data_IF_102202098921
#
_entry.id   IF_102202098921
#
_cell.length_a   1.000
_cell.length_b   1.000
_cell.length_c   1.000
_cell.angle_alpha   90.00
_cell.angle_beta   90.00
_cell.angle_gamma   90.00
#
_symmetry.space_group_name_H-M   'P 1'
#
loop_
_entity.id
_entity.type
_entity.pdbx_description
1 polymer ?
#
# COMPACT_ATOMS: atom_id res chain seq x y z
N UNK A 1 -1.11 -40.95 3.64
CA UNK A 1 -1.87 -42.06 3.63
C UNK A 1 -3.15 -42.15 3.93
N UNK A 2 -3.80 -41.09 3.70
CA UNK A 2 -5.97 -40.81 3.81
C UNK A 2 -6.64 -41.72 2.76
N UNK A 3 -6.29 -42.42 2.24
CA UNK A 3 -6.87 -43.39 1.26
C UNK A 3 -7.85 -42.38 0.05
N UNK A 4 -9.05 -43.36 -0.04
CA UNK A 4 -10.03 -42.74 -0.70
C UNK A 4 -11.11 -41.88 0.27
N UNK A 5 -11.21 -42.25 2.01
CA UNK A 5 -12.28 -41.32 2.66
C UNK A 5 -11.18 -42.03 4.26
N UNK A 6 -11.33 -43.32 4.43
CA UNK A 6 -11.23 -43.77 5.70
C UNK A 6 -9.94 -44.25 6.23
N UNK A 7 -8.46 -43.58 5.52
CA UNK A 7 -7.61 -43.64 5.97
C UNK A 7 -7.17 -45.11 4.87
N UNK A 8 -5.88 -45.21 5.60
CA UNK A 8 -5.27 -46.33 4.73
C UNK A 8 -5.29 -48.15 5.34
N UNK A 9 -5.75 -48.87 5.05
CA UNK A 9 -5.91 -49.85 5.77
C UNK A 9 -4.79 -50.96 5.29
N UNK A 10 -3.29 -50.69 5.02
CA UNK A 10 -2.54 -51.63 5.21
C UNK A 10 -1.69 -51.29 6.14
N UNK A 11 -2.03 -50.36 7.68
CA UNK A 11 -1.10 -49.59 8.46
C UNK A 11 0.33 -49.52 7.69
N UNK A 12 0.29 -48.22 6.75
CA UNK A 12 1.26 -47.99 6.35
C UNK A 12 2.23 -46.58 7.31
N UNK A 13 3.16 -46.54 7.70
CA UNK A 13 4.18 -45.21 8.36
C UNK A 13 3.45 -43.92 7.85
N UNK A 14 2.98 -43.37 8.42
CA UNK A 14 2.48 -41.93 8.18
C UNK A 14 3.55 -41.23 8.47
N UNK A 15 3.96 -41.44 9.45
CA UNK A 15 5.54 -40.64 10.13
C UNK A 15 6.29 -40.96 9.14
N UNK A 16 7.08 -42.26 8.60
CA UNK A 16 7.72 -42.22 7.42
C UNK A 16 7.54 -41.71 6.31
N UNK A 17 6.08 -41.47 5.39
CA UNK A 17 6.10 -40.51 4.42
C UNK A 17 5.80 -38.63 4.86
N UNK A 18 5.55 -38.79 5.82
CA UNK A 18 5.64 -37.34 6.59
C UNK A 18 7.43 -36.97 6.60
N UNK A 19 7.89 -37.41 6.88
CA UNK A 19 10.32 -37.05 6.74
C UNK A 19 10.06 -37.23 5.42
N UNK A 20 9.89 -38.53 4.75
CA UNK A 20 10.24 -38.55 2.99
C UNK A 20 10.00 -37.42 1.99
N UNK A 21 8.73 -36.94 2.45
CA UNK A 21 7.86 -35.79 1.88
C UNK A 21 8.22 -34.37 2.20
N UNK A 22 8.86 -34.16 3.55
CA UNK A 22 9.12 -32.88 3.86
C UNK A 22 8.10 -32.36 4.70
N UNK A 23 7.15 -32.83 4.91
CA UNK A 23 5.86 -31.91 5.64
C UNK A 23 6.42 -32.13 6.79
N UNK A 24 5.29 -30.99 7.61
CA UNK A 24 6.27 -30.57 8.94
C UNK A 24 4.78 -31.62 10.17
N UNK A 25 4.10 -31.96 9.40
CA UNK A 25 2.97 -32.61 10.40
C UNK A 25 2.33 -33.61 9.73
N UNK A 26 1.21 -34.69 9.69
CA UNK A 26 0.19 -35.23 9.22
C UNK A 26 -1.09 -35.07 9.65
N UNK A 27 -2.02 -35.00 8.79
CA UNK A 27 -3.47 -34.81 8.45
C UNK A 27 -4.02 -36.01 10.09
N UNK A 28 -4.73 -34.95 10.88
CA UNK A 28 -5.66 -35.46 11.73
C UNK A 28 -6.58 -36.81 11.41
N UNK A 29 -7.32 -36.49 10.08
CA UNK A 29 -8.79 -36.94 9.89
C UNK A 29 -8.39 -37.59 8.58
N UNK A 30 -8.91 -38.44 7.54
CA UNK A 30 -8.98 -39.26 6.45
C UNK A 30 -9.87 -38.44 5.41
N UNK A 31 -11.53 -38.48 6.20
CA UNK A 31 -11.84 -37.48 5.29
C UNK A 31 -11.80 -36.20 5.18
N UNK A 32 -11.65 -35.36 6.21
CA UNK A 32 -10.87 -34.11 6.07
C UNK A 32 -10.24 -33.66 5.29
N UNK A 33 -8.78 -34.65 5.07
CA UNK A 33 -7.86 -34.90 4.34
C UNK A 33 -8.10 -34.81 2.61
N UNK A 34 -9.11 -35.37 2.59
CA UNK A 34 -9.53 -35.89 1.11
C UNK A 34 -10.88 -34.91 0.86
N UNK A 35 -11.23 -34.28 1.79
CA UNK A 35 -12.64 -33.48 1.17
C UNK A 35 -12.14 -32.02 1.37
N UNK A 36 -11.42 -31.54 2.02
CA UNK A 36 -10.82 -29.91 2.35
C UNK A 36 -10.49 -29.12 1.23
N UNK A 37 -10.27 -28.24 1.03
CA UNK A 37 -9.43 -27.11 -0.13
C UNK A 37 -8.86 -26.28 0.41
N UNK A 38 -9.26 -25.49 1.98
CA UNK A 38 -8.89 -24.75 2.96
C UNK A 38 -8.04 -23.93 2.80
N UNK A 39 -6.50 -25.20 2.35
CA UNK A 39 -5.05 -24.34 1.55
C UNK A 39 -5.27 -23.66 0.59
N UNK A 40 -5.95 -24.22 -0.57
CA UNK A 40 -6.79 -23.20 -1.65
C UNK A 40 -7.36 -22.10 -1.15
N UNK A 41 -8.48 -21.93 -0.83
CA UNK A 41 -8.69 -20.70 -0.53
C UNK A 41 -8.14 -19.75 0.50
N UNK A 42 -7.32 -20.21 1.44
CA UNK A 42 -6.27 -19.23 2.36
C UNK A 42 -5.51 -18.33 1.50
N UNK A 43 -4.97 -19.41 0.84
CA UNK A 43 -3.71 -19.04 0.00
C UNK A 43 -4.01 -18.34 -1.19
N UNK A 44 -5.46 -18.45 -1.68
CA UNK A 44 -6.14 -17.50 -2.89
C UNK A 44 -6.70 -15.58 -1.69
N UNK A 45 -6.85 -16.33 -0.88
CA UNK A 45 -7.37 -14.96 0.19
C UNK A 45 -6.36 -14.24 0.58
N UNK A 46 -4.88 -14.59 0.98
CA UNK A 46 -3.94 -13.92 1.07
C UNK A 46 -3.21 -13.00 -0.49
N UNK A 47 -3.51 -13.89 -1.45
CA UNK A 47 -3.03 -13.49 -2.55
C UNK A 47 -3.68 -12.70 -3.05
N UNK A 48 -5.48 -12.52 -2.99
CA UNK A 48 -6.25 -11.27 -3.28
C UNK A 48 -6.01 -10.04 -2.64
N UNK A 49 -5.38 -10.37 -1.16
CA UNK A 49 -5.32 -8.77 -0.51
C UNK A 49 -4.40 -8.00 -0.44
N UNK A 50 -3.04 -9.63 -0.98
CA UNK A 50 -1.46 -8.59 -2.17
C UNK A 50 -2.52 -7.72 -2.68
N UNK A 51 -2.88 -8.82 -3.87
CA UNK A 51 -2.88 -7.96 -5.07
C UNK A 51 -3.95 -6.53 -5.14
N UNK A 52 -4.33 -6.75 -4.07
CA UNK A 52 -5.31 -5.20 -3.67
C UNK A 52 -4.58 -4.10 -2.82
N UNK A 53 -2.98 -4.45 -2.16
CA UNK A 53 -2.35 -3.49 -1.48
C UNK A 53 -1.29 -2.99 -3.29
N UNK A 54 -1.36 -3.84 -4.09
CA UNK A 54 -0.70 -3.58 -5.09
C UNK A 54 -1.11 -2.75 -6.46
N UNK A 55 -2.50 -2.75 -6.36
CA UNK A 55 -3.70 -2.20 -7.31
C UNK A 55 -3.23 -0.70 -6.47
N UNK A 56 -3.93 -0.62 -5.39
CA UNK A 56 -3.56 0.60 -4.99
C UNK A 56 -2.31 1.26 -5.18
N UNK A 57 -1.61 0.69 -5.06
CA UNK A 57 -0.10 1.42 -5.49
C UNK A 57 0.31 1.52 -7.34
N UNK A 58 -0.56 1.06 -8.04
CA UNK A 58 -0.22 1.09 -8.99
C UNK A 58 -1.44 2.68 -9.56
N UNK A 59 -2.52 2.89 -8.66
CA UNK A 59 -3.08 3.52 -8.68
C UNK A 59 -2.53 4.89 -8.90
N UNK A 60 -1.88 5.32 -7.68
CA UNK A 60 -0.88 5.93 -7.12
C UNK A 60 -0.15 6.71 -8.08
N UNK A 61 0.94 5.61 -8.47
CA UNK A 61 2.14 5.69 -9.50
C UNK A 61 1.46 6.38 -10.62
N UNK A 62 -0.14 5.52 -11.26
CA UNK A 62 -0.40 5.81 -12.70
C UNK A 62 -1.08 7.54 -12.76
N UNK A 63 -1.34 8.06 -11.20
CA UNK A 63 -2.01 9.39 -11.22
C UNK A 63 -0.79 9.88 -11.21
N UNK A 64 0.70 9.72 -10.05
CA UNK A 64 1.64 10.37 -10.45
C UNK A 64 2.40 10.50 -11.34
N UNK A 65 2.31 9.75 -12.55
CA UNK A 65 3.13 9.75 -13.84
C UNK A 65 2.27 10.30 -14.63
N UNK A 66 1.17 11.12 -14.66
CA UNK A 66 0.26 11.49 -15.53
C UNK A 66 1.18 13.35 -15.65
N UNK A 67 0.96 14.09 -17.13
CA UNK A 67 1.76 14.92 -17.50
C UNK A 67 1.02 15.82 -16.39
N UNK A 68 -0.23 16.00 -16.34
CA UNK A 68 -0.67 17.43 -15.00
C UNK A 68 -0.50 16.91 -13.62
N UNK A 69 0.25 15.71 -12.97
CA UNK A 69 1.20 15.64 -11.89
C UNK A 69 2.70 15.98 -12.26
N UNK A 70 2.62 15.30 -12.77
CA UNK A 70 4.55 15.02 -13.12
C UNK A 70 5.23 14.68 -12.45
N UNK A 71 4.97 13.80 -10.91
CA UNK A 71 5.73 13.65 -10.01
C UNK A 71 6.80 12.64 -10.62
N UNK A 72 6.51 11.85 -11.41
CA UNK A 72 7.66 10.88 -11.74
C UNK A 72 7.05 10.45 -13.44
N UNK A 73 8.20 9.51 -13.93
CA UNK A 73 8.24 9.06 -14.65
C UNK A 73 8.68 8.09 -15.02
N UNK A 74 8.09 6.45 -15.80
CA UNK A 74 8.46 5.13 -15.23
C UNK A 74 9.66 5.37 -16.73
N UNK A 75 10.28 3.96 -16.54
CA UNK A 75 11.25 3.75 -17.51
C UNK A 75 11.00 3.18 -18.70
N UNK A 76 11.77 3.42 -19.78
CA UNK A 76 10.85 2.72 -21.33
C UNK A 76 10.63 1.08 -21.08
N UNK A 77 11.43 0.06 -20.18
CA UNK A 77 11.35 -1.14 -19.94
C UNK A 77 9.69 -1.66 -19.18
N UNK A 78 9.08 -0.31 -18.94
CA UNK A 78 8.17 -0.75 -17.86
C UNK A 78 7.02 0.15 -18.40
N UNK A 79 7.11 0.69 -19.77
CA UNK A 79 5.86 1.61 -20.16
C UNK A 79 5.96 0.95 -22.16
N UNK A 80 4.73 1.89 -22.45
CA UNK A 80 4.86 1.50 -23.91
C UNK A 80 4.40 3.27 -24.15
N UNK A 81 5.40 3.46 -25.50
CA UNK A 81 5.20 5.03 -25.82
C UNK A 81 4.84 4.94 -27.35
N UNK A 82 4.21 5.95 -27.95
CA UNK A 82 3.91 6.24 -29.30
C UNK A 82 5.06 6.77 -30.04
N UNK A 83 5.51 6.32 -30.76
CA UNK A 83 6.41 6.89 -32.28
C UNK A 83 6.54 8.35 -32.27
N UNK A 84 4.93 9.02 -32.32
CA UNK A 84 4.58 10.21 -32.75
C UNK A 84 4.27 11.28 -31.74
N UNK A 85 4.51 10.55 -30.65
CA UNK A 85 4.85 11.17 -29.05
C UNK A 85 6.20 10.74 -27.93
N UNK A 86 6.88 10.80 -28.43
CA UNK A 86 8.13 10.53 -27.56
C UNK A 86 8.18 10.32 -26.29
N UNK A 87 7.80 11.62 -25.92
CA UNK A 87 8.09 12.12 -24.64
C UNK A 87 6.23 11.25 -23.52
N UNK A 88 5.13 10.43 -23.91
CA UNK A 88 4.60 9.85 -23.61
C UNK A 88 4.49 8.20 -23.35
N UNK A 89 4.90 8.43 -22.48
CA UNK A 89 4.88 6.69 -21.88
C UNK A 89 3.02 6.52 -21.02
N UNK A 90 2.80 5.46 -21.32
CA UNK A 90 1.53 4.70 -20.92
C UNK A 90 2.03 3.71 -20.01
N UNK A 91 1.59 3.97 -18.64
CA UNK A 91 1.40 2.82 -17.11
C UNK A 91 1.44 1.90 -17.61
N UNK A 92 1.47 1.05 -18.78
CA UNK A 92 0.93 -0.70 -19.03
C UNK A 92 1.73 -1.19 -18.03
N UNK A 93 2.38 -1.47 -17.40
CA UNK A 93 2.90 -2.59 -16.05
C UNK A 93 2.27 -2.15 -15.18
N UNK A 94 1.60 -0.95 -14.77
CA UNK A 94 0.67 -0.66 -13.53
C UNK A 94 -0.42 -1.11 -13.57
N UNK A 95 -1.01 -0.55 -15.01
CA UNK A 95 -2.66 -0.86 -15.47
C UNK A 95 -2.59 -2.42 -15.73
N UNK A 96 -1.64 -2.96 -15.86
CA UNK A 96 -1.62 -4.73 -15.91
C UNK A 96 -1.65 -5.18 -14.65
N UNK A 97 -0.76 -4.78 -13.57
CA UNK A 97 -1.07 -5.08 -12.26
C UNK A 97 -1.94 -4.74 -11.32
N UNK A 98 -2.33 -3.41 -11.49
CA UNK A 98 -4.36 -3.18 -11.23
C UNK A 98 -4.92 -4.38 -11.57
N UNK A 99 -5.25 -4.32 -12.44
CA UNK A 99 -6.25 -5.36 -13.60
C UNK A 99 -6.26 -6.70 -13.02
N UNK A 100 -5.18 -7.47 -12.68
CA UNK A 100 -4.61 -8.41 -11.75
C UNK A 100 -5.20 -8.44 -11.13
N UNK A 101 -5.86 -7.79 -9.77
CA UNK A 101 -6.20 -7.78 -8.83
C UNK A 101 -7.97 -8.79 -9.01
N UNK A 102 -8.72 -7.74 -9.79
CA UNK A 102 -9.78 -8.14 -10.64
C UNK A 102 -9.50 -9.90 -10.80
N UNK A 103 -8.96 -10.52 -11.35
CA UNK A 103 -8.18 -11.66 -12.22
C UNK A 103 -8.67 -12.62 -11.02
N UNK A 104 -7.39 -12.49 -9.71
CA UNK A 104 -7.06 -13.03 -8.47
C UNK A 104 -8.29 -13.08 -7.63
N UNK A 105 -9.21 -12.00 -7.67
CA UNK A 105 -10.43 -12.07 -6.83
C UNK A 105 -11.36 -12.95 -7.50
N UNK A 106 -11.24 -13.06 -8.93
CA UNK A 106 -11.91 -14.21 -9.00
C UNK A 106 -12.04 -15.58 -9.04
N UNK A 107 -10.25 -15.75 -9.09
CA UNK A 107 -10.51 -17.33 -8.60
C UNK A 107 -10.67 -17.68 -7.04
N UNK A 108 -10.31 -16.46 -5.82
CA UNK A 108 -10.76 -16.47 -4.90
C UNK A 108 -12.82 -16.87 -4.74
N UNK A 109 -13.22 -16.10 -5.27
CA UNK A 109 -14.71 -16.07 -5.70
C UNK A 109 -14.63 -17.11 -6.18
N UNK A 110 -14.68 -17.95 -7.02
CA UNK A 110 -15.02 -19.52 -7.87
C UNK A 110 -14.78 -20.10 -6.92
N UNK A 111 -13.41 -20.31 -6.07
CA UNK A 111 -13.22 -22.03 -4.77
C UNK A 111 -14.07 -21.24 -4.17
N UNK A 112 -14.73 -20.35 -3.34
CA UNK A 112 -15.25 -20.14 -2.39
C UNK A 112 -16.69 -21.23 -2.75
N UNK A 113 -17.16 -20.15 -4.33
CA UNK A 113 -18.18 -20.59 -4.59
C UNK A 113 -18.59 -22.22 -5.06
N UNK A 114 -17.55 -23.21 -5.38
CA UNK A 114 -17.05 -24.52 -5.70
C UNK A 114 -17.42 -25.14 -4.38
N UNK A 115 -16.95 -25.21 -3.12
CA UNK A 115 -16.99 -25.29 -1.98
C UNK A 115 -18.15 -25.27 -1.46
N UNK A 116 -18.86 -24.32 -1.05
CA UNK A 116 -19.98 -24.02 -0.66
C UNK A 116 -20.80 -25.19 -0.63
N UNK A 117 -21.29 -25.58 0.11
CA UNK A 117 -22.42 -26.67 0.57
C UNK A 117 -22.36 -27.89 0.03
N UNK A 118 -21.34 -28.15 -0.83
CA UNK A 118 -20.84 -29.54 -0.98
C UNK A 118 -20.74 -30.71 0.34
N UNK A 119 -21.47 -31.55 0.01
CA UNK A 119 -21.59 -32.78 1.52
C UNK A 119 -20.14 -33.71 1.24
N UNK A 120 -19.58 -34.08 2.39
CA UNK A 120 -18.35 -35.00 3.06
C UNK A 120 -18.71 -36.19 1.56
N UNK A 121 -17.62 -36.77 1.10
CA UNK A 121 -15.94 -36.42 1.70
C UNK A 121 -15.55 -36.19 0.11
N UNK A 122 -14.79 -36.63 -0.64
CA UNK A 122 -14.56 -36.00 -1.84
C UNK A 122 -15.44 -36.12 -3.42
N UNK A 123 -15.66 -35.11 -3.61
CA UNK A 123 -16.41 -35.08 -4.81
C UNK A 123 -15.49 -34.49 -6.16
N UNK A 124 -16.19 -34.64 -7.05
CA UNK A 124 -15.11 -34.35 -8.67
C UNK A 124 -15.02 -32.50 -8.95
N UNK A 125 -15.89 -31.81 -8.43
CA UNK A 125 -16.04 -30.38 -8.21
C UNK A 125 -15.14 -29.90 -7.41
N UNK A 126 -14.26 -30.78 -6.62
CA UNK A 126 -12.46 -30.45 -6.18
C UNK A 126 -11.44 -30.35 -7.43
N UNK A 127 -11.65 -30.94 -8.61
CA UNK A 127 -10.68 -30.65 -9.55
C UNK A 127 -10.50 -29.35 -9.97
N UNK A 128 -11.11 -28.46 -10.16
CA UNK A 128 -11.26 -27.13 -10.01
C UNK A 128 -10.66 -26.28 -9.36
N UNK A 129 -10.01 -26.62 -8.54
CA UNK A 129 -8.81 -26.50 -7.35
C UNK A 129 -7.52 -25.99 -8.02
N UNK A 130 -7.15 -26.72 -9.13
CA UNK A 130 -5.84 -26.59 -9.62
C UNK A 130 -5.81 -25.49 -10.56
N UNK A 131 -6.72 -25.20 -11.66
CA UNK A 131 -6.64 -24.09 -12.56
C UNK A 131 -6.51 -22.89 -11.68
N UNK A 132 -7.63 -22.70 -10.67
CA UNK A 132 -7.07 -21.38 -9.92
C UNK A 132 -5.70 -21.13 -8.99
N UNK A 133 -5.37 -22.12 -8.40
CA UNK A 133 -4.03 -22.28 -7.85
C UNK A 133 -2.75 -22.20 -9.01
N UNK A 134 -2.65 -22.56 -9.94
CA UNK A 134 -1.73 -22.41 -10.99
C UNK A 134 -2.35 -20.93 -11.63
N UNK A 135 -3.17 -20.51 -11.70
CA UNK A 135 -3.19 -19.01 -12.46
C UNK A 135 -2.77 -17.85 -11.57
N UNK A 136 -3.48 -18.18 -10.28
CA UNK A 136 -2.82 -17.15 -9.55
C UNK A 136 -1.15 -17.13 -9.08
N UNK A 137 -0.37 -18.60 -8.72
CA UNK A 137 1.10 -18.70 -8.60
C UNK A 137 1.62 -18.03 -9.78
N UNK A 138 1.47 -18.22 -11.16
CA UNK A 138 2.10 -18.03 -12.07
C UNK A 138 1.78 -15.94 -12.21
N UNK A 139 0.42 -15.34 -11.89
CA UNK A 139 0.02 -14.00 -11.71
C UNK A 139 0.85 -13.53 -10.84
N UNK A 140 0.88 -14.08 -9.79
CA UNK A 140 1.88 -13.47 -8.70
C UNK A 140 3.40 -13.03 -8.70
N UNK A 141 3.92 -14.37 -9.27
CA UNK A 141 5.27 -14.61 -9.76
C UNK A 141 6.03 -13.56 -11.04
N UNK A 142 5.00 -13.14 -11.81
CA UNK A 142 4.90 -12.34 -12.59
C UNK A 142 4.82 -10.82 -12.40
N UNK A 143 3.94 -10.47 -11.33
CA UNK A 143 3.26 -9.57 -11.10
C UNK A 143 4.65 -8.83 -10.40
N UNK A 144 4.99 -9.67 -9.24
CA UNK A 144 5.41 -9.47 -7.99
C UNK A 144 7.32 -9.05 -8.65
N UNK A 145 7.10 -9.57 -9.98
CA UNK A 145 8.81 -8.99 -10.53
C UNK A 145 8.42 -7.80 -11.20
N UNK A 146 7.55 -7.37 -11.91
CA UNK A 146 7.12 -6.28 -13.00
C UNK A 146 7.48 -5.26 -11.86
N UNK A 147 6.34 -5.42 -10.36
CA UNK A 147 5.99 -4.44 -9.78
C UNK A 147 7.49 -3.82 -9.09
N UNK A 148 8.22 -5.08 -9.08
CA UNK A 148 9.52 -4.33 -7.96
C UNK A 148 10.48 -3.94 -9.35
N UNK A 149 10.55 -3.99 -10.54
CA UNK A 149 11.01 -3.55 -11.77
C UNK A 149 10.42 -2.17 -11.89
N UNK A 150 9.68 -1.78 -11.87
CA UNK A 150 8.65 -0.63 -11.80
C UNK A 150 9.35 0.49 -10.98
N UNK A 151 9.24 0.00 -9.21
CA UNK A 151 9.84 0.74 -8.60
C UNK A 151 11.29 0.91 -7.93
N UNK A 152 12.01 -0.07 -8.56
CA UNK A 152 13.68 0.29 -8.91
C UNK A 152 13.86 1.19 -9.77
N UNK A 153 13.39 1.34 -11.00
CA UNK A 153 13.43 1.93 -12.13
C UNK A 153 12.97 3.37 -12.27
N UNK A 154 11.91 3.53 -11.28
CA UNK A 154 11.03 4.84 -11.95
C UNK A 154 12.04 5.96 -11.46
N UNK A 155 11.61 7.40 -12.28
CA UNK A 155 12.37 8.48 -11.62
C UNK A 155 11.24 9.48 -11.22
N UNK A 156 11.97 10.24 -10.33
CA UNK A 156 11.16 11.21 -9.36
C UNK A 156 11.41 12.44 -10.05
N UNK A 157 10.50 13.41 -10.08
CA UNK A 157 10.83 14.70 -10.36
C UNK A 157 10.66 15.54 -8.96
N UNK A 158 11.85 15.87 -8.36
CA UNK A 158 11.81 16.53 -6.97
C UNK A 158 11.04 17.75 -7.09
N UNK A 159 11.68 18.31 -8.20
CA UNK A 159 11.32 20.03 -8.68
C UNK A 159 9.52 20.19 -8.60
N UNK A 160 8.85 18.71 -9.37
CA UNK A 160 7.94 18.93 -9.36
C UNK A 160 7.07 18.75 -8.28
N UNK A 161 7.34 17.62 -7.52
CA UNK A 161 7.38 17.24 -6.67
C UNK A 161 6.72 18.29 -5.09
N UNK A 162 8.24 19.78 -5.03
CA UNK A 162 8.05 20.69 -4.48
C UNK A 162 7.33 21.25 -5.23
N UNK A 163 6.94 21.99 -6.44
CA UNK A 163 6.18 22.54 -7.12
C UNK A 163 4.51 22.48 -6.20
N UNK A 164 4.47 21.65 -5.99
CA UNK A 164 2.91 21.06 -5.57
C UNK A 164 3.11 21.23 -4.32
N UNK A 165 3.67 21.72 -3.42
CA UNK A 165 4.12 22.35 -2.14
C UNK A 165 3.07 23.48 -1.74
N UNK A 166 1.63 23.76 -2.01
CA UNK A 166 1.27 24.86 -1.45
C UNK A 166 1.11 25.76 -0.41
N UNK A 167 1.66 27.16 -0.26
CA UNK A 167 1.35 27.75 1.25
C UNK A 167 0.42 27.75 2.22
N UNK A 168 -0.90 27.20 1.37
CA UNK A 168 -2.48 27.14 1.66
C UNK A 168 -2.51 25.29 2.65
N UNK A 169 -1.24 24.77 2.33
CA UNK A 169 -1.51 23.44 3.17
C UNK A 169 -0.56 23.97 4.72
N UNK A 170 0.01 24.89 5.25
CA UNK A 170 0.56 25.16 6.17
C UNK A 170 -0.08 26.03 6.82
N UNK A 171 -1.63 25.99 6.45
CA UNK A 171 -2.88 26.62 7.01
C UNK A 171 -3.09 25.69 8.84
N UNK A 172 -2.82 24.78 8.85
CA UNK A 172 -3.26 23.40 9.55
C UNK A 172 -1.80 23.94 11.00
N UNK A 173 -0.65 23.74 10.05
CA UNK A 173 0.45 24.49 11.08
C UNK A 173 0.35 25.62 11.61
N UNK A 174 0.13 26.61 11.17
CA UNK A 174 -0.41 28.41 11.86
C UNK A 174 -1.54 27.71 12.74
N UNK A 175 -2.29 26.38 12.51
CA UNK A 175 -3.46 27.09 13.87
C UNK A 175 -2.47 25.91 14.51
N UNK A 176 -1.59 24.82 14.57
CA UNK A 176 -0.67 23.80 15.16
C UNK A 176 0.06 24.91 16.40
N UNK A 177 0.62 25.89 16.07
CA UNK A 177 1.55 26.91 16.44
C UNK A 177 1.10 27.51 17.83
N UNK A 178 -0.39 28.02 17.52
CA UNK A 178 -1.10 28.74 18.42
C UNK A 178 -1.55 27.57 19.24
N UNK A 179 -1.80 26.59 19.54
CA UNK A 179 -2.22 25.20 20.16
C UNK A 179 -0.82 25.23 20.96
N UNK A 180 0.09 25.29 20.37
CA UNK A 180 1.51 25.23 21.18
C UNK A 180 2.03 26.56 21.81
N UNK A 181 1.24 27.90 21.81
CA UNK A 181 1.68 28.82 22.71
C UNK A 181 -0.19 28.91 23.49
N UNK A 182 -0.28 28.14 24.08
CA UNK A 182 -1.76 27.86 24.70
C UNK A 182 -2.74 27.97 24.34
N UNK A 183 -3.34 28.74 23.09
CA UNK A 183 -4.45 28.59 22.50
C UNK A 183 -4.97 27.29 22.61
N UNK A 184 -6.57 27.35 22.94
CA UNK A 184 -7.37 26.58 22.77
C UNK A 184 -8.11 25.85 21.54
N UNK A 185 -7.82 24.83 20.93
CA UNK A 185 -7.79 23.96 19.22
C UNK A 185 -8.25 24.59 18.35
N UNK A 186 -10.26 24.56 18.93
CA UNK A 186 -11.40 25.58 18.24
C UNK A 186 -10.78 27.19 18.10
N UNK A 187 -10.48 27.49 18.87
CA UNK A 187 -9.79 29.00 18.51
C UNK A 187 -8.13 29.28 17.63
N UNK A 188 -7.68 28.31 17.55
CA UNK A 188 -6.77 28.27 17.01
C UNK A 188 -7.07 28.12 15.61
N UNK A 189 -8.15 27.47 15.34
CA UNK A 189 -8.32 26.86 13.46
C UNK A 189 -9.14 28.11 13.17
N UNK A 190 -10.05 28.66 14.19
CA UNK A 190 -10.52 30.08 14.17
C UNK A 190 -9.53 30.99 13.41
N UNK A 191 -8.79 31.25 13.99
CA UNK A 191 -7.51 32.09 14.43
C UNK A 191 -6.88 31.95 12.86
N UNK A 192 -6.14 30.46 12.61
CA UNK A 192 -5.78 30.27 11.22
C UNK A 192 -6.72 30.66 10.30
N UNK A 193 -8.28 29.79 10.11
CA UNK A 193 -9.00 30.03 9.19
C UNK A 193 -9.22 31.79 8.31
N UNK A 194 -8.94 32.80 10.02
CA UNK A 194 -9.01 34.30 9.49
C UNK A 194 -7.69 34.59 8.64
N UNK A 195 -6.87 33.84 9.33
CA UNK A 195 -5.46 34.07 8.69
C UNK A 195 -5.70 34.16 6.69
N UNK A 196 -6.27 32.75 6.60
CA UNK A 196 -6.28 32.20 5.46
C UNK A 196 -7.31 33.19 4.77
N UNK A 197 -8.49 33.72 5.64
CA UNK A 197 -9.66 34.78 4.40
C UNK A 197 -8.87 36.27 4.27
N UNK A 198 -7.77 36.60 4.95
CA UNK A 198 -7.42 37.97 5.36
C UNK A 198 -6.47 37.88 4.07
N UNK A 199 -5.82 36.63 3.93
CA UNK A 199 -4.54 36.60 3.29
C UNK A 199 -5.60 36.30 1.32
N UNK A 200 -6.40 35.62 1.50
CA UNK A 200 -7.36 35.80 -0.11
C UNK A 200 -7.78 37.09 -0.45
N UNK A 201 -8.53 37.81 1.05
CA UNK A 201 -8.96 39.37 0.60
C UNK A 201 -8.15 40.18 0.06
N UNK A 202 -6.80 39.95 0.42
CA UNK A 202 -5.49 40.61 -0.07
C UNK A 202 -4.99 40.75 -1.35
N UNK A 203 -5.63 39.02 -1.69
CA UNK A 203 -4.88 38.80 -3.27
C UNK A 203 -3.42 38.44 -3.28
N UNK A 204 -2.98 37.95 -1.69
CA UNK A 204 -1.61 37.05 -0.96
C UNK A 204 -1.82 36.07 -0.47
N UNK A 205 -0.71 34.90 -0.60
CA UNK A 205 -0.34 33.46 0.12
C UNK A 205 -0.68 33.62 1.49
N UNK A 206 -1.03 32.87 2.16
CA UNK A 206 -0.74 33.45 3.79
C UNK A 206 0.65 33.44 4.08
N UNK A 207 1.95 32.83 3.90
CA UNK A 207 2.96 33.30 4.06
C UNK A 207 3.76 34.37 3.62
N UNK A 208 2.48 35.04 2.95
CA UNK A 208 2.84 36.74 2.95
C UNK A 208 2.67 37.88 3.29
N UNK A 209 0.96 37.25 4.47
CA UNK A 209 0.67 38.33 5.63
C UNK A 209 2.19 38.48 6.14
N UNK A 210 2.23 39.90 6.58
CA UNK A 210 2.66 40.68 7.66
C UNK A 210 2.62 40.35 8.90
N UNK A 211 3.66 40.30 10.07
CA UNK A 211 3.31 40.36 11.00
C UNK A 211 2.48 40.94 12.10
N UNK A 212 2.09 42.45 11.32
CA UNK A 212 0.81 43.10 11.91
C UNK A 212 -0.60 42.35 11.23
N UNK A 213 -0.58 41.74 10.21
CA UNK A 213 -1.53 41.08 9.64
C UNK A 213 -2.47 39.96 10.79
N UNK A 214 -1.06 39.66 10.95
CA UNK A 214 -1.30 37.49 11.88
C UNK A 214 -1.43 38.72 13.08
N UNK A 215 -1.07 39.67 13.74
CA UNK A 215 -0.82 40.39 15.35
C UNK A 215 -2.70 40.90 15.72
N UNK A 216 -2.96 41.03 14.53
CA UNK A 216 -4.44 41.84 14.18
C UNK A 216 -5.80 40.97 14.22
N UNK A 217 -5.01 39.39 14.39
CA UNK A 217 -5.92 38.31 14.60
C UNK A 217 -5.94 37.93 15.98
N UNK A 218 -3.92 37.58 16.22
CA UNK A 218 -3.87 37.18 17.44
C UNK A 218 -2.59 37.57 17.98
N UNK A 219 -2.56 38.30 19.53
CA UNK A 219 -1.27 38.45 19.55
C UNK A 219 -0.40 37.66 20.09
N UNK A 220 -0.75 36.57 20.04
CA UNK A 220 0.20 34.96 20.09
C UNK A 220 1.02 34.89 19.13
N UNK A 221 0.95 35.62 17.74
CA UNK A 221 1.85 35.63 16.48
C UNK A 221 2.86 36.19 16.82
N UNK A 222 3.98 35.85 17.49
CA UNK A 222 5.29 36.17 17.50
C UNK A 222 5.96 36.29 16.02
N UNK A 223 7.41 36.97 16.35
CA UNK A 223 8.36 37.17 15.30
C UNK A 223 8.67 35.39 14.07
N UNK A 224 8.57 34.69 15.72
CA UNK A 224 8.76 33.15 14.97
C UNK A 224 8.28 32.32 14.40
N UNK A 225 6.60 32.89 14.22
CA UNK A 225 5.85 32.54 13.07
C UNK A 225 6.02 32.14 11.92
N UNK A 226 7.25 32.71 11.58
CA UNK A 226 7.89 32.96 10.10
C UNK A 226 8.34 31.30 10.12
N UNK A 227 8.51 31.22 10.78
CA UNK A 227 9.11 29.53 10.90
C UNK A 227 8.01 28.32 10.24
N UNK A 228 6.74 28.24 10.52
CA UNK A 228 5.64 28.14 9.82
C UNK A 228 5.63 27.76 8.05
N UNK A 229 6.20 28.99 7.63
CA UNK A 229 5.35 28.93 6.54
C UNK A 229 7.44 28.20 5.94
N UNK A 230 7.51 27.11 6.29
CA UNK A 230 8.76 25.68 5.52
C UNK A 230 8.02 24.87 5.69
N UNK A 231 7.94 24.09 4.90
CA UNK A 231 7.65 22.62 4.30
C UNK A 231 8.75 21.40 4.63
N UNK A 232 9.83 21.59 5.12
CA UNK A 232 10.95 21.27 6.34
C UNK A 232 10.09 20.91 7.58
N UNK A 233 10.26 22.20 8.21
CA UNK A 233 9.55 22.42 9.42
C UNK A 233 7.99 22.17 9.81
N UNK A 234 7.08 21.93 8.75
CA UNK A 234 6.05 21.38 8.61
C UNK A 234 6.12 19.69 8.78
N UNK A 235 7.00 18.67 8.12
CA UNK A 235 6.72 17.53 8.16
C UNK A 235 7.65 17.21 9.58
N UNK A 236 8.85 17.58 9.78
CA UNK A 236 9.39 17.52 10.99
C UNK A 236 8.56 17.61 12.46
N UNK A 237 7.52 18.20 12.46
CA UNK A 237 6.84 18.26 13.76
C UNK A 237 6.08 16.84 13.84
N UNK A 238 5.86 16.30 12.55
CA UNK A 238 5.10 15.10 13.28
C UNK A 238 6.41 13.71 13.77
N UNK A 239 6.56 13.99 14.85
CA UNK A 239 7.88 13.05 15.44
C UNK A 239 7.77 12.04 16.36
N UNK A 240 6.09 12.09 16.25
CA UNK A 240 5.32 10.67 17.07
C UNK A 240 5.61 9.40 16.20
N UNK A 241 5.62 8.02 16.76
CA UNK A 241 5.61 6.77 15.92
C UNK A 241 5.01 6.98 15.08
N UNK A 242 5.37 6.63 13.52
CA UNK A 242 4.79 6.16 12.41
C UNK A 242 4.07 7.31 11.58
N UNK A 243 4.94 8.85 12.23
CA UNK A 243 4.67 9.79 11.37
C UNK A 243 5.63 10.37 10.31
N UNK A 244 6.15 11.55 9.77
CA UNK A 244 6.54 11.86 8.67
C UNK A 244 7.98 12.40 8.97
N UNK A 245 8.25 12.95 10.15
CA UNK A 245 9.39 13.55 10.26
C UNK A 245 10.45 12.68 10.28
N UNK A 246 12.03 12.85 9.88
CA UNK A 246 12.99 12.49 9.39
C UNK A 246 13.22 11.08 10.19
N UNK A 247 13.47 11.77 11.63
CA UNK A 247 13.41 10.45 13.07
C UNK A 247 12.78 9.04 12.43
N UNK A 248 11.37 9.52 12.55
CA UNK A 248 10.13 9.09 12.36
C UNK A 248 10.71 7.88 11.67
N UNK A 249 10.76 8.23 9.76
CA UNK A 249 10.88 7.43 8.82
C UNK A 249 12.03 6.41 8.97
N UNK A 250 13.39 7.35 9.40
CA UNK A 250 14.53 6.39 9.51
C UNK A 250 14.26 5.34 10.88
N UNK A 251 13.27 5.24 11.64
CA UNK A 251 12.87 4.23 12.48
C UNK A 251 12.00 3.24 11.86
N UNK A 252 11.27 3.55 10.86
CA UNK A 252 10.35 3.29 10.32
C UNK A 252 10.91 1.84 9.32
N UNK A 253 11.96 2.29 8.34
CA UNK A 253 13.12 1.80 7.77
C UNK A 253 14.05 0.47 8.40
N UNK A 254 14.22 1.14 9.59
CA UNK A 254 15.18 0.07 9.78
C UNK A 254 13.90 -1.00 10.81
N UNK A 255 13.17 -0.68 11.23
CA UNK A 255 12.08 -1.94 11.42
C UNK A 255 11.61 -2.89 10.34
N UNK A 256 11.13 -1.84 8.96
CA UNK A 256 10.81 -3.00 8.16
C UNK A 256 11.78 -3.67 7.71
N UNK A 257 13.46 -3.45 7.49
CA UNK A 257 15.05 -4.43 7.27
C UNK A 257 14.39 -5.67 8.11
N UNK A 258 14.75 -5.32 9.86
CA UNK A 258 14.61 -6.57 11.02
C UNK A 258 13.11 -7.37 10.47
N UNK A 259 12.13 -6.82 10.34
CA UNK A 259 10.97 -7.41 9.85
C UNK A 259 11.30 -8.46 8.72
N UNK A 260 11.68 -7.98 7.47
CA UNK A 260 11.73 -8.92 6.56
C UNK A 260 12.64 -9.63 6.70
N UNK A 261 14.02 -9.24 7.46
CA UNK A 261 14.82 -10.37 7.81
C UNK A 261 14.17 -11.47 8.80
N UNK A 262 13.50 -11.58 9.82
CA UNK A 262 12.67 -12.46 10.55
C UNK A 262 11.96 -13.00 9.53
N UNK A 263 11.16 -12.48 8.54
CA UNK A 263 10.19 -13.16 7.67
C UNK A 263 11.05 -14.39 6.34
N UNK A 264 12.12 -13.88 6.05
CA UNK A 264 13.07 -14.57 5.38
C UNK A 264 13.54 -15.84 6.67
N UNK A 265 13.69 -15.41 7.46
CA UNK A 265 14.53 -16.93 8.32
C UNK A 265 13.24 -17.78 8.44
N UNK A 266 11.89 -17.41 8.37
CA UNK A 266 10.73 -18.41 8.89
C UNK A 266 10.62 -19.13 7.31
N UNK A 267 10.78 -18.54 6.25
CA UNK A 267 9.99 -18.80 4.89
C UNK A 267 11.14 -19.54 4.34
#
# INVERSE_FOLDING_TARGET
GSGALAGNPLEIDRELLRSELDFASISLNSMDAVGERDFVVEFLSVATLLMIHLSKMAEDLILYSTSEFGFLTLSDTYCTGSSLMPQKKNPDSLELIRSKAGRVFGRLAAILMVLKGLPSTYNKDLQEDKEAVFDVIDTLNAVLQVATGVISTLQINKENMEKALSPEILSSDLALYLVRKGMPFRQAHIASGKAVHLAETKGIPINNLSPDDLKSISPLFGSDVSQVFNVVNSVEQYRAMGGTAKSSVTAQIEQLRELLKKLKEQA
#
